data_IF_207329478526
#
_entry.id   IF_207329478526
#
_cell.length_a   1.000
_cell.length_b   1.000
_cell.length_c   1.000
_cell.angle_alpha   90.00
_cell.angle_beta   90.00
_cell.angle_gamma   90.00
#
_symmetry.space_group_name_H-M   'P 1'
#
loop_
_entity.id
_entity.type
_entity.pdbx_description
1 polymer ?
#
# COMPACT_ATOMS: atom_id res chain seq x y z
N UNK A 1 15.71 17.54 8.66
CA UNK A 1 15.18 16.01 8.43
C UNK A 1 14.53 15.60 9.27
N UNK A 2 13.98 15.09 9.35
CA UNK A 2 13.29 14.08 10.70
C UNK A 2 14.28 13.54 11.52
N UNK A 3 14.00 13.85 12.76
CA UNK A 3 14.99 12.93 13.85
C UNK A 3 14.71 11.24 14.06
N UNK A 4 16.00 10.38 14.27
CA UNK A 4 15.78 9.81 14.45
C UNK A 4 14.46 8.92 15.18
N UNK A 5 14.11 9.44 16.36
CA UNK A 5 12.95 9.67 16.99
C UNK A 5 11.29 9.37 16.27
N UNK A 6 11.43 10.43 15.29
CA UNK A 6 10.45 10.61 14.29
C UNK A 6 10.44 9.43 13.34
N UNK A 7 11.62 9.09 13.13
CA UNK A 7 11.42 8.00 11.95
C UNK A 7 10.93 6.56 12.85
N UNK A 8 11.92 6.23 13.60
CA UNK A 8 11.60 5.06 14.65
C UNK A 8 9.89 4.91 14.99
N UNK A 9 8.95 6.58 15.17
CA UNK A 9 8.20 6.44 15.50
C UNK A 9 6.92 6.48 14.38
N UNK A 10 7.57 7.09 13.03
CA UNK A 10 6.80 6.57 11.54
C UNK A 10 6.97 4.91 11.82
N UNK A 11 8.42 4.39 11.19
CA UNK A 11 8.39 2.67 11.29
C UNK A 11 7.61 1.87 12.08
N UNK A 12 7.33 2.39 13.23
CA UNK A 12 6.31 1.34 14.26
C UNK A 12 5.17 1.39 13.96
N UNK A 13 4.74 2.78 13.48
CA UNK A 13 3.01 3.28 13.25
C UNK A 13 2.62 2.86 12.40
N UNK A 14 3.59 3.09 11.16
CA UNK A 14 2.73 2.98 10.00
C UNK A 14 2.19 1.43 9.40
N UNK A 15 2.44 0.58 10.01
CA UNK A 15 2.44 -0.65 10.19
C UNK A 15 1.07 -1.31 10.38
N UNK A 16 0.74 -1.17 11.99
CA UNK A 16 -0.54 -1.10 12.45
C UNK A 16 -1.30 0.01 11.57
N UNK A 17 -1.04 0.86 11.46
CA UNK A 17 -2.41 1.93 10.73
C UNK A 17 -2.52 1.14 9.35
N UNK A 18 -1.75 0.81 8.71
CA UNK A 18 -1.59 0.18 7.09
C UNK A 18 -2.77 -1.48 7.32
N UNK A 19 -2.09 -2.19 8.31
CA UNK A 19 -3.23 -3.02 8.98
C UNK A 19 -4.91 -2.53 9.46
N UNK A 20 -4.66 -2.06 10.00
CA UNK A 20 -5.96 -1.71 10.47
C UNK A 20 -6.92 -0.62 9.53
N UNK A 21 -6.26 -0.12 9.13
CA UNK A 21 -7.36 1.26 8.26
C UNK A 21 -6.82 0.62 6.88
N UNK A 22 -6.37 0.15 6.28
CA UNK A 22 -6.67 -0.86 4.95
C UNK A 22 -6.62 -2.09 4.54
N UNK A 23 -5.70 -2.76 5.34
CA UNK A 23 -5.80 -4.50 5.26
C UNK A 23 -7.22 -4.81 5.70
N UNK A 24 -7.67 -4.27 6.64
CA UNK A 24 -8.77 -4.96 7.70
C UNK A 24 -10.07 -4.24 6.97
N UNK A 25 -10.32 -4.19 6.17
CA UNK A 25 -11.92 -3.35 4.91
C UNK A 25 -12.31 -4.18 4.17
N UNK A 26 -13.16 -3.58 3.57
CA UNK A 26 -13.56 -4.90 2.16
C UNK A 26 -12.83 -5.08 1.42
N UNK A 27 -11.38 -4.40 1.80
CA UNK A 27 -10.14 -4.97 0.77
C UNK A 27 -10.01 -6.24 0.78
N UNK A 28 -10.41 -7.34 2.07
CA UNK A 28 -10.40 -9.08 2.31
C UNK A 28 -10.99 -9.73 1.42
N UNK A 29 -12.69 -8.46 1.64
CA UNK A 29 -13.50 -9.24 1.05
C UNK A 29 -13.14 -9.30 -0.70
N UNK A 30 -12.28 -8.10 -1.04
CA UNK A 30 -12.16 -8.34 -2.52
C UNK A 30 -10.72 -9.12 -3.23
N UNK A 31 -10.02 -9.00 -1.93
CA UNK A 31 -9.11 -10.31 -1.64
C UNK A 31 -9.41 -11.78 -1.76
N UNK A 32 -10.43 -11.77 -1.37
CA UNK A 32 -11.00 -13.89 -1.05
C UNK A 32 -11.30 -14.57 -2.18
N UNK A 33 -11.13 -14.08 -3.62
CA UNK A 33 -11.29 -14.63 -4.54
C UNK A 33 -9.59 -15.50 -4.72
N UNK A 34 -10.07 -16.63 -5.69
CA UNK A 34 -9.26 -17.75 -6.26
C UNK A 34 -8.09 -16.91 -6.95
N UNK A 35 -6.92 -17.15 -6.46
CA UNK A 35 -6.30 -16.49 -7.21
C UNK A 35 -5.74 -17.07 -8.91
N UNK A 36 -5.52 -16.31 -9.89
CA UNK A 36 -5.50 -16.77 -10.97
C UNK A 36 -4.25 -17.25 -11.72
N UNK A 37 -4.09 -18.55 -12.05
CA UNK A 37 -3.25 -19.23 -12.45
C UNK A 37 -2.56 -18.46 -13.77
N UNK A 38 -1.02 -18.88 -13.65
CA UNK A 38 -0.07 -18.30 -14.93
C UNK A 38 1.03 -19.35 -15.15
N UNK A 39 1.41 -19.59 -15.85
CA UNK A 39 2.28 -20.51 -16.62
C UNK A 39 3.85 -20.06 -16.91
N UNK A 40 3.41 -18.56 -17.46
CA UNK A 40 4.95 -17.59 -17.72
C UNK A 40 5.00 -16.87 -16.57
N UNK A 41 4.14 -17.05 -15.43
CA UNK A 41 4.74 -15.64 -14.17
C UNK A 41 4.64 -14.34 -13.94
N UNK A 42 4.32 -14.07 -15.47
CA UNK A 42 4.05 -12.33 -15.46
C UNK A 42 2.48 -12.55 -15.65
N UNK A 43 1.90 -13.19 -15.97
CA UNK A 43 0.13 -13.33 -16.37
C UNK A 43 0.40 -13.05 -18.06
N UNK A 44 1.33 -13.47 -18.75
CA UNK A 44 0.73 -12.74 -19.94
C UNK A 44 -0.16 -14.04 -20.74
N UNK A 45 0.35 -14.80 -20.26
CA UNK A 45 -0.87 -16.01 -20.66
C UNK A 45 -2.39 -16.18 -20.06
N UNK A 46 -2.75 -14.92 -18.89
CA UNK A 46 -4.32 -14.88 -18.49
C UNK A 46 -5.07 -14.14 -19.33
N UNK A 47 -5.91 -14.23 -19.69
CA UNK A 47 -7.32 -13.46 -20.09
C UNK A 47 -8.33 -13.86 -19.82
N UNK A 48 -9.20 -12.42 -19.73
CA UNK A 48 -10.79 -12.25 -19.10
C UNK A 48 -11.45 -11.70 -19.92
N UNK A 49 -12.11 -13.17 -20.10
CA UNK A 49 -13.63 -12.65 -21.46
C UNK A 49 -14.53 -11.90 -20.60
N UNK A 50 -15.40 -11.02 -20.98
CA UNK A 50 -16.38 -10.06 -20.54
C UNK A 50 -17.53 -11.03 -20.79
N UNK A 51 -18.76 -10.74 -20.13
CA UNK A 51 -19.90 -11.06 -20.75
C UNK A 51 -20.24 -10.59 -22.22
N UNK A 52 -19.56 -9.63 -22.54
CA UNK A 52 -20.11 -9.44 -24.44
C UNK A 52 -18.96 -10.38 -25.00
N UNK A 53 -18.18 -11.00 -24.42
CA UNK A 53 -17.57 -12.22 -25.11
C UNK A 53 -16.21 -11.47 -25.57
N UNK A 54 -15.70 -10.24 -25.34
CA UNK A 54 -14.53 -9.54 -25.39
C UNK A 54 -13.03 -9.73 -24.32
N UNK A 55 -12.08 -10.12 -24.79
CA UNK A 55 -11.39 -10.73 -24.38
C UNK A 55 -10.28 -9.51 -23.91
N UNK A 56 -9.56 -9.50 -22.86
CA UNK A 56 -9.00 -8.92 -22.07
C UNK A 56 -7.51 -9.19 -22.06
N UNK A 57 -6.38 -8.99 -22.00
CA UNK A 57 -5.28 -9.37 -20.96
C UNK A 57 -5.57 -9.28 -19.68
N UNK A 58 -4.81 -9.99 -18.49
CA UNK A 58 -5.05 -9.88 -17.08
C UNK A 58 -4.37 -8.70 -16.77
N UNK A 59 -3.47 -8.39 -17.29
CA UNK A 59 -2.47 -7.10 -16.79
C UNK A 59 -3.59 -5.48 -17.68
N UNK A 60 -4.21 -5.87 -18.52
CA UNK A 60 -5.19 -4.85 -18.54
C UNK A 60 -6.64 -4.49 -18.00
N UNK A 61 -6.58 -5.41 -17.44
CA UNK A 61 -8.13 -5.73 -16.66
C UNK A 61 -8.39 -4.57 -15.05
N UNK A 62 -9.17 -3.64 -15.14
CA UNK A 62 -9.35 -3.19 -14.00
C UNK A 62 -10.10 -4.16 -13.12
N UNK A 63 -9.37 -4.45 -11.68
CA UNK A 63 -9.94 -5.63 -10.79
C UNK A 63 -10.53 -5.14 -9.84
N UNK A 64 -10.90 -3.90 -9.84
CA UNK A 64 -11.91 -3.36 -8.20
C UNK A 64 -12.43 -2.40 -9.26
N UNK A 65 -13.49 -1.92 -8.95
CA UNK A 65 -14.73 -1.82 -10.19
C UNK A 65 -15.18 -0.22 -9.19
N UNK A 66 -15.63 1.12 -10.02
CA UNK A 66 -15.03 2.33 -9.67
C UNK A 66 -16.54 2.33 -8.24
N UNK A 67 -17.25 1.42 -8.38
CA UNK A 67 -18.33 1.55 -7.13
C UNK A 67 -17.63 0.71 -5.67
N UNK A 68 -16.73 -0.16 -6.43
CA UNK A 68 -15.77 -1.09 -4.84
C UNK A 68 -14.83 -0.37 -4.96
N UNK A 69 -14.43 0.53 -5.48
CA UNK A 69 -12.77 1.36 -5.09
C UNK A 69 -13.97 2.65 -4.21
N UNK A 70 -14.98 2.88 -4.93
CA UNK A 70 -15.49 4.49 -3.52
C UNK A 70 -16.11 3.56 -2.25
N UNK A 71 -16.74 2.26 -2.15
CA UNK A 71 -16.62 1.91 -0.69
C UNK A 71 -15.05 1.50 -0.15
N UNK A 72 -14.00 1.27 -0.88
CA UNK A 72 -12.91 1.13 -0.31
C UNK A 72 -12.06 2.20 0.39
N UNK A 73 -12.33 3.33 -0.35
CA UNK A 73 -11.58 4.88 0.00
C UNK A 73 -12.46 5.23 0.78
N UNK A 74 -13.82 4.83 1.13
CA UNK A 74 -14.35 5.99 2.10
C UNK A 74 -14.46 4.69 3.30
N UNK A 75 -14.20 3.46 3.75
CA UNK A 75 -13.70 3.02 4.57
C UNK A 75 -12.35 3.06 5.32
N UNK A 76 -11.66 3.14 4.23
CA UNK A 76 -10.09 3.65 4.74
C UNK A 76 -10.25 5.20 5.65
N UNK A 77 -10.50 5.88 4.76
CA UNK A 77 -10.70 7.39 5.38
C UNK A 77 -11.23 7.10 6.33
N UNK A 78 -12.65 6.90 6.69
CA UNK A 78 -13.50 7.08 8.13
C UNK A 78 -12.39 6.08 9.29
N UNK A 79 -11.70 5.25 9.04
CA UNK A 79 -10.65 4.40 9.55
C UNK A 79 -9.64 5.21 9.92
N UNK A 80 -8.82 5.85 9.10
CA UNK A 80 -7.65 6.89 9.35
C UNK A 80 -8.61 7.97 10.46
N UNK A 81 -9.58 8.98 10.05
CA UNK A 81 -10.08 9.64 10.93
C UNK A 81 -10.33 8.95 12.56
N UNK A 82 -11.04 7.92 12.45
CA UNK A 82 -11.39 7.32 13.73
C UNK A 82 -9.95 7.10 14.47
N UNK A 83 -9.12 6.31 13.80
CA UNK A 83 -7.52 6.07 14.14
C UNK A 83 -6.50 7.45 15.09
N UNK A 84 -7.05 8.62 13.99
CA UNK A 84 -6.18 9.68 14.65
C UNK A 84 -7.08 10.31 15.36
N UNK A 85 -8.08 10.39 15.63
CA UNK A 85 -8.90 10.68 17.22
C UNK A 85 -8.65 9.89 18.51
N UNK A 86 -8.42 8.54 18.37
CA UNK A 86 -8.37 7.25 19.41
C UNK A 86 -6.71 7.07 19.49
N UNK A 87 -5.87 7.65 18.82
CA UNK A 87 -4.09 7.34 18.91
C UNK A 87 -3.86 7.56 20.44
N UNK A 88 -4.41 8.84 20.92
CA UNK A 88 -4.15 9.27 22.28
C UNK A 88 -4.43 8.51 23.22
N UNK A 89 -5.69 7.86 23.59
CA UNK A 89 -6.21 6.65 24.55
C UNK A 89 -5.66 5.13 24.58
N UNK A 90 -5.12 4.99 25.62
CA UNK A 90 -4.34 3.85 26.56
C UNK A 90 -5.37 2.93 25.74
N UNK A 91 -6.33 2.53 25.79
CA UNK A 91 -7.02 1.14 25.28
C UNK A 91 -6.72 1.48 23.59
N UNK A 92 -6.69 1.98 23.10
CA UNK A 92 -6.57 2.32 21.99
C UNK A 92 -4.97 1.26 21.49
N UNK A 93 -4.06 2.23 22.09
CA UNK A 93 -2.84 1.65 22.04
C UNK A 93 -2.37 0.41 22.21
N UNK A 94 -2.89 0.09 22.77
CA UNK A 94 -2.92 -1.11 23.54
C UNK A 94 -3.24 -2.41 22.48
N UNK A 95 -4.39 -1.66 21.69
CA UNK A 95 -5.05 -2.74 20.33
C UNK A 95 -3.97 -2.64 19.69
N UNK A 96 -3.75 -1.23 18.80
CA UNK A 96 -2.57 -0.83 18.06
C UNK A 96 -1.53 -2.30 18.72
N UNK A 97 -0.55 -2.33 19.82
CA UNK A 97 0.51 -2.94 19.69
C UNK A 97 -0.21 -4.71 20.15
N UNK A 98 -1.38 -4.99 19.98
CA UNK A 98 -1.56 -5.91 19.67
C UNK A 98 -1.29 -6.24 17.72
N UNK A 99 -2.12 -5.23 17.24
CA UNK A 99 -1.94 -5.45 15.77
C UNK A 99 -0.09 -5.70 15.22
N UNK A 100 0.39 -4.92 16.01
CA UNK A 100 1.93 -4.83 15.60
C UNK A 100 2.43 -6.01 15.22
N UNK A 101 1.84 -7.27 16.07
CA UNK A 101 2.54 -8.48 16.22
C UNK A 101 1.72 -9.27 15.46
N UNK A 102 1.29 -9.18 14.47
CA UNK A 102 0.64 -9.58 13.47
C UNK A 102 1.15 -9.22 11.86
N UNK A 103 1.96 -8.34 12.28
CA UNK A 103 2.94 -7.24 11.49
C UNK A 103 4.29 -7.69 11.65
N UNK A 104 4.79 -8.62 12.16
CA UNK A 104 6.32 -8.70 12.29
C UNK A 104 7.16 -9.17 11.35
N UNK A 105 6.36 -9.83 10.43
CA UNK A 105 6.99 -10.44 9.08
C UNK A 105 7.40 -9.51 8.22
N UNK A 106 6.11 -8.20 7.83
CA UNK A 106 6.06 -7.11 6.99
C UNK A 106 7.66 -6.73 6.78
N UNK A 107 8.27 -6.13 5.81
CA UNK A 107 9.07 -5.86 5.56
C UNK A 107 9.34 -4.15 6.22
N UNK A 108 10.50 -3.36 6.67
CA UNK A 108 10.68 -2.65 7.45
C UNK A 108 10.57 -1.35 6.47
N UNK A 109 9.18 -0.42 6.77
CA UNK A 109 8.56 0.80 6.21
C UNK A 109 10.22 1.96 5.39
N UNK A 110 10.37 2.05 4.41
CA UNK A 110 11.09 2.95 3.13
C UNK A 110 10.67 4.58 3.26
N UNK A 111 11.36 4.86 2.80
CA UNK A 111 10.75 6.57 2.93
C UNK A 111 10.41 6.80 1.34
N UNK A 112 9.03 6.97 0.79
CA UNK A 112 9.05 7.49 -0.63
C UNK A 112 9.52 9.22 -1.17
N UNK A 113 10.60 8.83 -1.48
CA UNK A 113 10.70 10.02 -1.92
C UNK A 113 9.80 10.81 -2.60
N UNK A 114 8.88 10.59 -3.65
CA UNK A 114 7.95 11.58 -4.15
C UNK A 114 6.90 12.06 -3.47
N UNK A 115 7.01 11.65 -2.21
CA UNK A 115 6.22 12.05 -1.13
C UNK A 115 6.99 13.04 0.09
N UNK A 116 8.36 13.55 -0.32
CA UNK A 116 9.31 13.90 0.35
C UNK A 116 9.05 15.48 0.54
N UNK A 117 8.91 16.26 1.16
CA UNK A 117 9.48 17.69 1.17
C UNK A 117 10.36 18.05 0.49
N UNK A 118 10.24 19.48 -0.25
CA UNK A 118 10.80 20.18 -1.59
C UNK A 118 12.49 20.27 -1.11
N UNK A 119 12.94 20.67 0.12
CA UNK A 119 14.18 20.31 0.57
C UNK A 119 14.88 19.00 0.78
N UNK A 120 13.61 17.70 0.72
CA UNK A 120 14.38 16.41 1.09
C UNK A 120 14.72 15.98 0.31
N UNK A 121 13.98 15.66 -0.83
CA UNK A 121 14.00 15.73 -2.39
C UNK A 121 15.33 16.54 -3.25
N UNK A 122 15.87 17.74 -2.80
CA UNK A 122 17.21 17.85 -3.35
C UNK A 122 18.21 17.07 -3.06
N UNK A 123 18.51 16.78 -1.58
CA UNK A 123 19.80 16.14 -0.82
C UNK A 123 19.82 14.62 -0.59
N UNK A 124 19.43 13.98 -1.40
CA UNK A 124 19.77 12.38 -1.83
C UNK A 124 20.05 11.78 -0.57
N UNK A 125 18.94 11.16 -0.10
CA UNK A 125 19.50 10.88 1.47
C UNK A 125 19.90 9.34 1.18
N UNK A 126 20.64 8.63 2.14
CA UNK A 126 20.95 7.21 2.13
C UNK A 126 20.17 5.79 1.62
N UNK A 127 18.48 6.40 1.66
CA UNK A 127 18.03 5.27 1.58
C UNK A 127 17.03 6.03 -0.20
N UNK A 128 17.45 6.77 -0.82
CA UNK A 128 16.89 7.00 -2.05
C UNK A 128 16.80 5.68 -2.83
N UNK A 129 16.01 5.80 -3.84
CA UNK A 129 15.64 4.71 -5.13
C UNK A 129 16.95 5.33 -5.83
N UNK A 130 17.81 4.51 -6.23
CA UNK A 130 18.52 4.93 -7.21
C UNK A 130 17.87 5.38 -8.54
N UNK A 131 18.00 6.79 -8.92
CA UNK A 131 17.30 6.93 -10.42
C UNK A 131 17.68 5.94 -11.16
N UNK A 132 16.34 5.18 -12.30
CA UNK A 132 16.45 4.24 -13.29
C UNK A 132 17.26 5.16 -14.15
N UNK A 133 18.38 3.90 -14.09
CA UNK A 133 19.88 4.95 -15.57
C UNK A 133 18.78 5.20 -16.87
N UNK A 134 19.04 6.11 -16.84
CA UNK A 134 18.99 7.18 -18.06
C UNK A 134 19.32 6.03 -19.31
N UNK A 135 18.25 5.71 -19.87
CA UNK A 135 18.93 5.10 -21.48
C UNK A 135 18.99 5.95 -21.97
N UNK A 136 20.55 5.65 -22.24
CA UNK A 136 21.56 7.03 -23.45
C UNK A 136 20.86 6.70 -24.53
N UNK A 137 19.92 7.86 -25.41
CA UNK A 137 19.54 8.59 -26.47
C UNK A 137 20.67 8.72 -27.58
N UNK A 138 21.67 7.51 -27.57
CA UNK A 138 22.51 7.34 -28.38
C UNK A 138 21.42 7.30 -29.83
N UNK A 139 21.76 8.48 -30.77
CA UNK A 139 22.02 8.62 -32.04
C UNK A 139 22.82 8.64 -32.77
#
# INVERSE_FOLDING_TARGET
MPTDLERKIASVMSKPMALICVRNTCLETLHAGPGVVSHTGDYSDVIVTDANGREFPWSEVSRISDDEMGELMREIVNRLYSFQLRVGEQEFRDYVDQQLTSTQNWDEPRHNWNLAGRRLRETDGADAPEAPATKGTGA
#
